data_IF_048056711802
#
_entry.id   IF_048056711802
#
_cell.length_a   1.000
_cell.length_b   1.000
_cell.length_c   1.000
_cell.angle_alpha   90.00
_cell.angle_beta   90.00
_cell.angle_gamma   90.00
#
_symmetry.space_group_name_H-M   'P 1'
#
loop_
_entity.id
_entity.type
_entity.pdbx_description
1 polymer ?
#
# COMPACT_ATOMS: atom_id res chain seq x y z
N UNK A 1 11.59 22.07 -0.50
CA UNK A 1 13.21 22.29 0.08
C UNK A 1 13.74 21.74 1.05
N UNK A 2 15.00 21.06 0.78
CA UNK A 2 16.38 19.98 1.35
C UNK A 2 16.60 20.90 2.89
N UNK A 3 16.85 20.23 3.97
CA UNK A 3 16.92 20.64 4.93
C UNK A 3 18.29 20.00 5.28
N UNK A 4 19.36 20.58 4.73
CA UNK A 4 21.06 19.86 5.04
C UNK A 4 20.99 20.10 6.63
N UNK A 5 21.80 18.80 6.41
CA UNK A 5 22.67 18.74 7.96
C UNK A 5 23.40 19.24 7.86
N UNK A 6 23.94 20.70 8.26
CA UNK A 6 24.64 21.32 7.61
C UNK A 6 26.08 21.03 8.36
N UNK A 7 27.57 20.41 6.94
CA UNK A 7 28.63 20.76 7.89
C UNK A 7 28.96 22.08 7.42
N UNK A 8 29.50 22.50 9.11
CA UNK A 8 29.80 23.48 9.51
C UNK A 8 31.07 24.00 8.52
N UNK A 9 31.64 24.39 7.29
CA UNK A 9 32.92 24.30 6.92
C UNK A 9 33.29 25.76 6.97
N UNK A 10 34.94 25.72 7.71
CA UNK A 10 35.63 26.76 7.64
C UNK A 10 36.81 26.12 6.93
N UNK A 11 37.31 27.27 5.59
CA UNK A 11 38.08 26.65 4.42
C UNK A 11 39.37 28.22 5.19
N UNK A 12 40.21 28.15 5.66
CA UNK A 12 41.24 28.95 6.53
C UNK A 12 42.09 29.23 5.08
N UNK A 13 41.95 29.63 4.12
CA UNK A 13 43.15 29.60 3.41
C UNK A 13 43.95 31.26 4.08
N UNK A 14 44.90 30.70 4.64
CA UNK A 14 45.98 31.19 4.98
C UNK A 14 47.12 32.19 3.90
N UNK A 15 46.58 33.31 3.42
CA UNK A 15 47.22 33.74 2.55
C UNK A 15 48.47 34.52 3.24
N UNK A 16 50.20 33.87 3.50
CA UNK A 16 51.19 34.35 3.82
C UNK A 16 51.91 34.17 2.47
N UNK A 17 52.46 34.91 1.70
CA UNK A 17 53.97 35.04 0.98
C UNK A 17 55.03 33.51 1.22
N UNK A 18 55.41 33.07 0.17
CA UNK A 18 56.26 32.15 0.47
C UNK A 18 56.37 30.96 1.30
N UNK A 19 55.22 30.08 1.58
CA UNK A 19 55.46 28.96 2.39
C UNK A 19 54.53 28.15 1.66
N UNK A 20 54.52 26.70 1.26
CA UNK A 20 53.58 25.91 1.12
C UNK A 20 52.20 26.11 1.37
N UNK A 21 51.01 26.39 0.56
CA UNK A 21 49.85 26.34 0.63
C UNK A 21 49.33 25.14 1.06
N UNK A 22 48.92 24.85 1.95
CA UNK A 22 48.06 23.97 2.37
C UNK A 22 46.70 23.78 2.90
N UNK A 23 45.72 23.14 2.19
CA UNK A 23 44.25 23.15 2.42
C UNK A 23 44.58 21.89 3.86
N UNK A 24 43.79 22.33 4.76
CA UNK A 24 43.08 22.05 5.84
C UNK A 24 41.73 21.23 5.67
N UNK A 25 41.07 20.16 5.87
CA UNK A 25 40.19 19.47 5.96
C UNK A 25 39.71 19.28 7.22
N UNK A 26 38.79 19.72 7.90
CA UNK A 26 38.85 19.15 9.82
C UNK A 26 36.79 18.20 9.22
N UNK A 27 37.45 17.05 10.07
CA UNK A 27 36.24 16.11 10.01
C UNK A 27 35.34 16.08 10.98
N UNK A 28 33.93 15.70 10.70
CA UNK A 28 33.16 15.57 11.80
C UNK A 28 33.24 15.89 13.43
N UNK A 29 34.39 14.73 13.41
CA UNK A 29 35.17 14.35 14.64
C UNK A 29 36.15 15.33 15.16
N UNK A 30 36.35 16.35 14.61
CA UNK A 30 37.46 17.68 14.47
C UNK A 30 39.15 17.39 14.30
N UNK A 31 38.59 15.82 13.40
CA UNK A 31 40.30 15.24 13.26
C UNK A 31 40.89 16.17 11.61
N UNK A 32 42.39 16.78 11.52
CA UNK A 32 42.73 17.86 10.80
C UNK A 32 43.50 16.54 9.60
N UNK A 33 42.68 16.79 8.41
CA UNK A 33 43.46 16.13 7.15
C UNK A 33 44.08 17.16 6.42
N UNK A 34 45.46 16.89 5.99
CA UNK A 34 46.32 18.14 5.54
C UNK A 34 46.76 17.67 3.78
N UNK A 35 46.16 18.56 3.17
CA UNK A 35 47.15 18.52 1.95
C UNK A 35 47.84 19.50 1.07
N UNK A 36 48.87 18.73 0.90
CA UNK A 36 49.80 20.04 -0.07
C UNK A 36 49.13 20.61 -1.46
N UNK A 37 48.52 21.87 -1.42
CA UNK A 37 48.13 22.11 -2.97
C UNK A 37 49.05 22.34 -3.84
N UNK A 38 50.18 22.38 -4.31
CA UNK A 38 50.92 22.13 -5.22
C UNK A 38 50.99 20.53 -6.09
N UNK A 39 50.24 19.47 -5.36
CA UNK A 39 49.99 18.11 -6.42
C UNK A 39 47.96 18.05 -6.33
N UNK A 40 47.42 18.85 -5.72
CA UNK A 40 45.63 19.10 -5.58
C UNK A 40 44.94 19.55 -6.74
N UNK A 41 44.93 18.65 -7.44
CA UNK A 41 43.50 19.32 -9.01
C UNK A 41 42.39 19.11 -8.42
N UNK A 42 41.51 18.61 -7.83
CA UNK A 42 40.64 18.37 -6.97
C UNK A 42 40.43 18.24 -6.29
N UNK A 43 39.65 18.63 -5.01
CA UNK A 43 38.71 17.46 -4.22
C UNK A 43 37.74 17.37 -3.69
N UNK A 44 37.02 15.49 -3.86
CA UNK A 44 35.63 15.60 -4.16
C UNK A 44 35.52 14.82 -2.57
N UNK A 45 34.15 15.48 -2.14
CA UNK A 45 33.50 14.54 -0.70
C UNK A 45 32.73 14.09 -1.40
N UNK A 46 32.36 12.01 -0.95
CA UNK A 46 31.02 11.81 -1.28
C UNK A 46 30.49 11.69 0.19
N UNK A 47 29.25 12.01 0.17
CA UNK A 47 28.55 11.48 1.60
C UNK A 47 28.32 10.37 0.96
N UNK A 48 28.64 9.14 2.22
CA UNK A 48 28.00 7.81 1.90
C UNK A 48 26.69 7.91 3.42
N UNK A 49 25.95 7.73 2.76
CA UNK A 49 24.83 7.28 3.79
C UNK A 49 25.04 5.85 4.84
N UNK A 50 25.16 6.15 5.64
CA UNK A 50 25.68 4.73 6.70
C UNK A 50 24.18 4.31 7.30
N UNK A 51 23.63 4.60 7.30
CA UNK A 51 22.22 4.66 7.93
C UNK A 51 21.52 3.09 7.88
N UNK A 52 21.44 2.20 8.95
CA UNK A 52 21.01 0.74 8.85
C UNK A 52 19.59 0.76 7.54
N UNK A 53 19.77 -0.17 6.70
CA UNK A 53 18.69 -0.02 5.56
C UNK A 53 18.31 -1.90 5.54
N UNK A 54 16.95 -1.78 5.86
CA UNK A 54 16.26 -2.91 5.91
C UNK A 54 15.17 -2.79 4.44
N UNK A 55 15.20 -4.19 4.12
CA UNK A 55 14.16 -4.62 3.16
C UNK A 55 13.29 -5.70 4.14
N UNK A 56 12.09 -5.26 4.01
CA UNK A 56 11.19 -5.83 4.87
C UNK A 56 10.14 -6.81 3.72
N UNK A 57 10.35 -7.63 4.41
CA UNK A 57 9.19 -9.23 3.31
C UNK A 57 7.86 -9.30 3.83
N UNK A 58 7.51 -8.55 4.80
CA UNK A 58 6.16 -8.80 5.26
C UNK A 58 5.76 -7.20 5.52
N UNK A 59 4.28 -7.39 5.56
CA UNK A 59 3.37 -6.26 5.53
C UNK A 59 2.49 -6.88 6.40
N UNK A 60 1.84 -6.14 7.60
CA UNK A 60 0.18 -6.28 7.96
C UNK A 60 -0.20 -4.96 8.13
N UNK A 61 -1.62 -4.62 7.53
CA UNK A 61 -2.53 -3.50 7.17
C UNK A 61 -3.28 -4.14 8.17
N UNK A 62 -3.89 -3.00 9.35
CA UNK A 62 -4.32 -2.95 9.84
C UNK A 62 -5.80 -1.27 9.78
N UNK A 63 -6.71 -1.75 9.49
CA UNK A 63 -7.56 -0.43 9.54
C UNK A 63 -8.66 -0.39 10.99
N UNK A 64 -8.15 1.30 11.20
CA UNK A 64 -9.67 1.39 12.31
C UNK A 64 -10.10 1.55 12.10
N UNK A 65 -10.33 3.11 11.59
CA UNK A 65 -11.32 3.86 11.40
C UNK A 65 -11.14 5.02 10.05
N UNK A 66 -11.84 5.60 9.16
CA UNK A 66 -11.85 6.83 8.19
C UNK A 66 -10.83 6.65 7.28
N UNK A 67 -9.61 7.82 8.05
CA UNK A 67 -8.60 7.88 7.56
C UNK A 67 -7.42 7.43 7.99
N UNK A 68 -7.22 6.19 8.63
CA UNK A 68 -6.30 5.72 10.16
C UNK A 68 -6.10 4.51 9.77
N UNK A 69 -4.68 4.09 9.16
CA UNK A 69 -4.13 2.68 9.17
C UNK A 69 -2.82 2.73 9.36
N UNK A 70 -3.27 1.63 10.36
CA UNK A 70 -1.64 1.03 11.01
C UNK A 70 -0.91 -0.01 10.40
N UNK A 71 0.21 0.45 10.13
CA UNK A 71 1.19 -0.65 9.46
C UNK A 71 1.71 -1.18 9.76
N UNK A 72 2.36 -2.79 10.08
CA UNK A 72 3.94 -3.40 10.63
C UNK A 72 4.43 -3.93 9.37
N UNK A 73 5.74 -4.03 9.48
CA UNK A 73 6.56 -4.70 8.36
C UNK A 73 7.46 -5.07 9.44
N UNK A 74 7.79 -6.57 8.50
CA UNK A 74 8.72 -7.67 9.30
C UNK A 74 9.48 -7.67 8.64
N UNK A 75 11.03 -7.95 8.83
CA UNK A 75 12.12 -8.98 8.00
C UNK A 75 12.02 -10.36 8.54
N UNK A 76 12.75 -11.21 7.82
CA UNK A 76 12.45 -12.68 8.56
C UNK A 76 13.47 -12.80 9.66
N UNK A 77 14.52 -11.99 10.12
CA UNK A 77 15.29 -11.88 11.11
C UNK A 77 14.79 -11.42 12.15
N UNK A 78 13.28 -10.95 11.79
CA UNK A 78 12.59 -10.31 13.41
C UNK A 78 13.03 -8.66 13.75
N UNK A 79 12.97 -7.87 12.21
CA UNK A 79 13.05 -7.04 12.71
C UNK A 79 11.84 -5.85 12.18
N UNK A 80 11.29 -5.11 12.92
CA UNK A 80 9.90 -4.88 12.77
C UNK A 80 10.04 -3.07 13.06
N UNK A 81 9.22 -2.31 11.86
CA UNK A 81 8.76 -1.20 11.91
C UNK A 81 7.12 -1.21 11.77
N UNK A 82 6.49 0.19 12.91
CA UNK A 82 5.28 -0.18 13.18
C UNK A 82 5.17 1.28 12.60
N UNK A 83 3.72 1.99 11.75
CA UNK A 83 3.47 3.05 11.72
C UNK A 83 1.88 3.19 11.61
N UNK A 84 1.75 4.29 12.54
CA UNK A 84 0.15 4.65 12.72
C UNK A 84 -0.13 5.79 11.60
N UNK A 85 -0.48 5.61 10.16
CA UNK A 85 -0.80 6.64 8.81
C UNK A 85 -2.43 7.25 8.84
N UNK A 86 -2.39 8.60 8.51
CA UNK A 86 -3.65 9.12 8.53
C UNK A 86 -3.03 9.67 7.18
N UNK A 87 -4.24 9.56 6.23
CA UNK A 87 -4.36 10.28 4.94
C UNK A 87 -4.53 11.44 4.81
N UNK A 88 -4.31 12.21 3.97
CA UNK A 88 -5.44 13.53 3.58
C UNK A 88 -6.35 13.19 3.12
N UNK A 89 -6.71 12.47 2.12
CA UNK A 89 -8.21 12.12 1.25
C UNK A 89 -8.54 10.60 2.07
N UNK A 90 -9.36 10.58 3.05
CA UNK A 90 -10.48 9.10 3.19
C UNK A 90 -10.90 8.38 2.46
N UNK A 91 -11.55 8.56 1.09
CA UNK A 91 -11.68 7.80 0.18
C UNK A 91 -10.57 6.92 -0.65
N UNK A 92 -9.30 7.26 -0.32
CA UNK A 92 -8.07 6.58 -0.75
C UNK A 92 -7.08 5.71 0.48
N UNK A 93 -7.73 4.38 0.65
CA UNK A 93 -6.89 4.44 1.43
C UNK A 93 -5.49 3.76 1.01
N UNK A 94 -4.08 4.37 2.24
CA UNK A 94 -3.08 3.71 1.34
C UNK A 94 -2.62 5.41 0.12
N UNK A 95 -3.06 5.84 -0.08
CA UNK A 95 -2.76 6.79 -0.79
C UNK A 95 -1.36 7.06 -1.45
N UNK A 96 -1.05 7.05 -2.86
CA UNK A 96 0.37 7.32 -3.14
C UNK A 96 0.85 8.60 -2.88
N UNK A 97 2.02 8.81 -3.04
CA UNK A 97 2.23 10.19 -2.39
C UNK A 97 3.94 10.01 -0.83
N UNK A 98 3.71 11.29 -0.22
CA UNK A 98 5.04 11.07 0.50
C UNK A 98 4.21 11.64 1.85
N UNK A 99 4.09 10.64 3.07
CA UNK A 99 3.82 10.78 4.49
C UNK A 99 4.79 11.31 5.31
N UNK A 100 4.59 12.11 5.92
CA UNK A 100 5.35 12.87 7.03
C UNK A 100 5.21 12.79 8.65
N UNK A 101 7.10 12.05 9.36
CA UNK A 101 6.53 11.82 10.47
C UNK A 101 6.29 12.74 11.36
N UNK A 102 5.54 12.87 12.23
CA UNK A 102 5.35 13.90 12.89
C UNK A 102 4.44 15.37 12.75
N UNK A 103 3.82 15.31 11.38
CA UNK A 103 3.13 16.32 10.95
C UNK A 103 1.73 16.16 11.46
N UNK A 104 0.94 17.45 11.37
CA UNK A 104 -0.31 17.47 11.98
C UNK A 104 -1.94 17.72 10.74
N UNK A 105 -1.02 17.60 9.75
CA UNK A 105 -2.12 17.57 8.02
C UNK A 105 -1.77 17.11 7.20
N UNK A 106 -2.38 16.67 6.30
CA UNK A 106 -2.13 16.25 4.91
C UNK A 106 -1.68 14.75 5.24
N UNK A 107 -0.69 13.85 4.14
CA UNK A 107 -0.65 12.71 4.36
C UNK A 107 0.56 12.20 5.61
N UNK A 108 0.16 11.90 6.82
CA UNK A 108 0.86 11.89 7.80
C UNK A 108 1.45 10.26 8.57
N UNK A 109 2.34 10.46 9.23
CA UNK A 109 2.71 9.43 10.47
C UNK A 109 2.13 9.99 11.82
N UNK A 110 1.28 9.55 12.54
CA UNK A 110 1.52 10.60 14.29
C UNK A 110 3.05 9.11 14.91
N UNK A 111 3.78 10.07 15.60
CA UNK A 111 4.56 9.81 15.97
C UNK A 111 4.85 9.61 17.79
N UNK A 112 3.11 10.25 17.88
CA UNK A 112 3.00 10.63 19.34
C UNK A 112 2.83 9.18 20.72
N UNK A 113 2.48 8.05 20.24
CA UNK A 113 2.60 7.19 20.60
C UNK A 113 3.28 6.20 20.29
N UNK A 114 4.12 6.01 21.23
CA UNK A 114 5.50 5.09 20.42
C UNK A 114 5.18 3.62 20.63
N UNK A 115 3.66 2.91 21.42
CA UNK A 115 3.63 1.87 21.08
C UNK A 115 2.79 1.35 19.65
N UNK A 116 2.62 2.69 18.99
CA UNK A 116 1.78 2.72 17.68
C UNK A 116 2.49 2.56 16.71
N UNK A 117 3.76 3.86 17.21
CA UNK A 117 4.74 3.80 15.87
C UNK A 117 5.66 3.36 16.11
N UNK A 118 6.86 2.60 15.87
CA UNK A 118 8.12 2.38 16.17
C UNK A 118 9.01 2.04 15.84
N UNK A 119 10.13 2.00 15.81
CA UNK A 119 11.10 0.72 15.19
C UNK A 119 11.79 -0.03 16.19
N UNK A 120 12.13 -1.18 15.56
CA UNK A 120 12.25 -2.41 16.66
C UNK A 120 13.34 -3.55 15.94
N UNK A 121 14.51 -3.11 16.03
CA UNK A 121 15.73 -4.00 15.64
C UNK A 121 15.59 -5.31 16.28
N UNK A 122 15.87 -6.14 15.63
CA UNK A 122 15.91 -7.94 16.12
C UNK A 122 15.25 -8.08 17.55
N UNK A 123 14.18 -8.07 17.57
CA UNK A 123 13.58 -8.28 18.80
C UNK A 123 13.86 -7.15 20.32
N UNK A 124 14.87 -6.20 19.88
CA UNK A 124 15.18 -5.43 21.28
C UNK A 124 13.67 -5.03 21.93
N UNK A 125 14.61 -3.67 22.60
CA UNK A 125 12.99 -2.59 22.82
C UNK A 125 12.38 -1.92 22.21
N UNK A 126 11.43 -1.63 21.81
CA UNK A 126 10.62 -0.52 20.79
C UNK A 126 11.56 0.96 21.00
N UNK A 127 11.65 1.38 19.99
CA UNK A 127 12.09 2.76 19.72
C UNK A 127 11.54 3.84 19.37
N UNK A 128 11.43 5.05 19.80
CA UNK A 128 10.37 6.08 19.01
C UNK A 128 10.78 6.81 17.70
N UNK A 129 10.58 6.69 16.79
CA UNK A 129 10.65 7.63 15.71
C UNK A 129 10.37 9.02 16.45
N UNK A 130 11.01 10.22 15.69
CA UNK A 130 11.74 11.35 15.83
C UNK A 130 11.17 12.18 14.62
N UNK A 131 11.68 12.06 13.27
CA UNK A 131 11.37 12.25 12.35
C UNK A 131 11.21 12.06 11.24
N UNK A 132 11.44 12.30 10.04
CA UNK A 132 11.49 11.67 8.59
C UNK A 132 10.15 11.46 7.92
N UNK A 133 10.29 10.51 6.26
CA UNK A 133 9.39 10.51 5.46
C UNK A 133 9.28 9.12 4.88
N UNK A 134 8.27 9.15 4.12
CA UNK A 134 7.79 7.63 3.86
C UNK A 134 7.12 7.98 2.76
N UNK A 135 7.29 7.22 1.94
CA UNK A 135 7.07 7.31 0.35
C UNK A 135 6.19 6.27 -0.29
N UNK A 136 5.02 5.87 -0.73
CA UNK A 136 4.03 4.82 -0.92
C UNK A 136 3.96 5.11 -2.46
N UNK A 137 3.93 4.58 -3.44
CA UNK A 137 3.67 4.16 -4.81
C UNK A 137 3.01 2.59 -4.99
N UNK A 138 2.00 2.60 -6.11
CA UNK A 138 2.02 1.36 -6.66
C UNK A 138 1.42 1.16 -7.78
N UNK A 139 1.57 -0.07 -8.40
CA UNK A 139 0.97 -0.05 -9.59
C UNK A 139 0.01 -0.58 -10.35
N UNK A 140 -0.26 -1.00 -12.04
CA UNK A 140 -1.46 -0.90 -11.93
C UNK A 140 -1.89 -2.62 -11.77
N UNK A 141 -0.97 -2.83 -11.06
CA UNK A 141 -1.46 -4.84 -10.41
C UNK A 141 -1.55 -4.64 -8.87
N UNK A 142 -1.67 -3.59 -8.80
CA UNK A 142 -1.32 -3.23 -6.94
C UNK A 142 -0.55 -4.10 -6.35
N UNK A 143 1.07 -3.81 -7.06
CA UNK A 143 2.11 -4.18 -6.23
C UNK A 143 2.60 -2.93 -5.57
N UNK A 144 2.76 -2.64 -4.38
CA UNK A 144 3.28 -1.06 -3.79
C UNK A 144 4.64 -1.33 -3.37
N UNK A 145 5.47 -0.16 -3.80
CA UNK A 145 6.75 0.28 -3.49
C UNK A 145 6.87 1.19 -2.17
N UNK A 146 7.05 1.01 -1.53
CA UNK A 146 6.80 1.54 -0.17
C UNK A 146 8.16 1.90 0.36
N UNK A 147 8.57 2.91 0.83
CA UNK A 147 9.99 3.06 1.42
C UNK A 147 10.41 4.19 2.32
N UNK A 148 11.02 4.29 3.27
CA UNK A 148 10.76 5.35 4.67
C UNK A 148 12.08 5.35 5.00
N UNK A 149 12.19 6.75 5.73
CA UNK A 149 13.72 7.11 5.78
C UNK A 149 13.59 8.00 7.27
N UNK A 150 13.86 7.39 8.11
CA UNK A 150 13.59 8.25 9.41
C UNK A 150 14.80 8.57 10.40
N UNK A 151 14.61 9.29 11.35
CA UNK A 151 15.41 9.97 12.48
C UNK A 151 14.59 8.66 13.65
N UNK A 152 15.35 8.11 14.47
CA UNK A 152 14.64 7.78 15.82
C UNK A 152 14.80 8.67 17.05
N UNK A 153 14.73 8.29 17.98
CA UNK A 153 14.88 9.70 19.45
C UNK A 153 15.87 9.75 19.38
N UNK A 154 16.87 8.79 19.36
CA UNK A 154 17.88 8.76 19.91
C UNK A 154 19.20 9.82 19.19
N UNK A 155 18.75 9.99 17.99
CA UNK A 155 18.93 10.74 16.61
C UNK A 155 19.79 9.69 15.74
N UNK A 156 19.94 8.78 15.92
CA UNK A 156 20.60 7.87 15.00
C UNK A 156 19.38 7.61 13.45
N UNK A 157 19.94 7.60 12.35
CA UNK A 157 18.86 7.41 11.11
C UNK A 157 18.73 5.58 10.94
N UNK A 158 17.33 5.41 10.14
CA UNK A 158 16.98 4.51 9.56
C UNK A 158 16.34 4.32 8.50
N UNK A 159 16.99 3.51 7.60
CA UNK A 159 16.23 3.22 6.09
C UNK A 159 15.29 2.06 5.84
N UNK A 160 14.00 1.96 4.79
CA UNK A 160 13.63 0.82 5.17
C UNK A 160 12.76 0.61 3.83
N UNK A 161 12.48 -0.39 3.24
CA UNK A 161 11.51 -0.84 2.09
C UNK A 161 10.90 -1.88 1.80
N UNK A 162 9.96 -1.95 1.52
CA UNK A 162 8.67 -3.42 1.21
C UNK A 162 8.69 -2.74 -0.30
N UNK A 163 8.56 -3.90 -0.62
CA UNK A 163 7.91 -4.35 -2.46
C UNK A 163 6.73 -5.43 -2.15
N UNK A 164 5.65 -5.23 -2.47
CA UNK A 164 4.70 -6.41 -2.42
C UNK A 164 3.15 -5.95 -2.65
N UNK A 165 2.13 -6.82 -2.71
CA UNK A 165 0.79 -6.57 -2.56
C UNK A 165 0.58 -6.47 -0.80
N UNK A 166 -1.02 -6.11 -0.81
CA UNK A 166 -0.97 -5.25 0.97
C UNK A 166 -1.84 -7.06 0.93
N UNK A 167 -1.73 -7.35 2.32
CA UNK A 167 -2.19 -8.48 2.75
C UNK A 167 -4.09 -8.21 3.81
N UNK A 168 -4.17 -6.97 3.76
CA UNK A 168 -5.57 -6.34 3.44
C UNK A 168 -5.70 -5.27 2.96
N UNK A 169 -6.76 -4.59 2.37
CA UNK A 169 -7.33 -3.31 1.97
C UNK A 169 -6.42 -3.04 0.90
N UNK A 170 -6.50 -4.10 -0.39
CA UNK A 170 -5.71 -4.22 -2.17
C UNK A 170 -7.06 -3.92 -2.43
N UNK A 171 -6.47 -2.32 -3.13
CA UNK A 171 -7.49 -1.75 -4.14
C UNK A 171 -8.09 -3.13 -5.27
N UNK A 172 -7.41 -4.30 -5.48
CA UNK A 172 -7.70 -5.25 -6.18
C UNK A 172 -8.05 -6.57 -5.42
N UNK A 173 -9.24 -7.27 -5.20
CA UNK A 173 -9.32 -8.25 -4.55
C UNK A 173 -9.88 -9.69 -5.46
N UNK A 174 -8.71 -10.79 -5.16
CA UNK A 174 -9.22 -11.84 -6.10
C UNK A 174 -10.50 -12.55 -4.99
N UNK A 175 -11.64 -12.92 -5.72
CA UNK A 175 -12.26 -13.47 -4.72
C UNK A 175 -12.77 -15.05 -5.83
N UNK A 176 -12.39 -16.20 -4.79
CA UNK A 176 -12.61 -17.21 -5.59
C UNK A 176 -13.82 -17.94 -4.85
N UNK A 177 -15.04 -18.06 -5.53
CA UNK A 177 -16.26 -18.75 -5.16
C UNK A 177 -16.37 -19.83 -5.25
N UNK A 178 -16.21 -21.10 -4.52
CA UNK A 178 -15.97 -22.35 -4.81
C UNK A 178 -17.21 -23.21 -4.64
N UNK A 179 -18.17 -22.52 -3.99
CA UNK A 179 -19.36 -23.32 -3.81
C UNK A 179 -20.66 -22.49 -4.85
N UNK A 180 -20.95 -23.18 -5.70
CA UNK A 180 -22.59 -22.60 -7.05
C UNK A 180 -23.87 -23.78 -6.86
N UNK A 181 -24.85 -22.85 -6.04
CA UNK A 181 -25.79 -23.61 -6.48
C UNK A 181 -26.71 -22.84 -6.71
N UNK A 182 -27.78 -23.53 -8.12
CA UNK A 182 -29.21 -22.57 -8.65
C UNK A 182 -30.26 -23.21 -6.98
N UNK A 183 -31.12 -21.87 -7.17
CA UNK A 183 -31.82 -21.70 -6.23
C UNK A 183 -33.24 -21.78 -6.81
N UNK A 184 -34.21 -21.78 -6.56
CA UNK A 184 -36.05 -21.87 -7.05
C UNK A 184 -35.92 -20.35 -6.87
N UNK A 185 -36.79 -19.77 -7.36
CA UNK A 185 -37.22 -18.70 -7.50
C UNK A 185 -38.90 -18.77 -7.76
N UNK A 186 -39.69 -17.75 -7.14
CA UNK A 186 -41.03 -17.55 -7.26
C UNK A 186 -40.98 -17.21 -8.77
N UNK A 187 -42.20 -17.72 -9.35
CA UNK A 187 -42.00 -17.33 -10.97
C UNK A 187 -41.26 -17.20 -12.49
N UNK A 188 -40.22 -18.15 -11.99
CA UNK A 188 -38.95 -18.14 -12.93
C UNK A 188 -39.45 -18.32 -14.53
N UNK A 189 -38.59 -17.19 -15.05
CA UNK A 189 -39.04 -16.97 -16.85
C UNK A 189 -38.28 -17.82 -17.27
N UNK A 190 -38.72 -18.46 -18.38
CA UNK A 190 -38.00 -19.84 -19.49
C UNK A 190 -36.75 -19.19 -19.58
N UNK A 191 -36.09 -20.26 -19.16
CA UNK A 191 -34.27 -20.18 -19.50
C UNK A 191 -33.65 -18.93 -18.69
N UNK A 192 -34.67 -19.09 -16.97
CA UNK A 192 -34.13 -18.25 -15.73
C UNK A 192 -32.92 -19.25 -15.04
N UNK A 193 -31.86 -18.62 -14.60
CA UNK A 193 -31.05 -19.21 -13.80
C UNK A 193 -30.56 -18.59 -12.37
N UNK A 194 -31.46 -18.67 -11.50
CA UNK A 194 -30.81 -18.01 -10.18
C UNK A 194 -29.65 -18.81 -9.34
N UNK A 195 -28.69 -18.19 -9.51
CA UNK A 195 -27.52 -18.99 -8.79
C UNK A 195 -27.23 -18.41 -7.84
N UNK A 196 -27.06 -19.01 -6.64
CA UNK A 196 -25.90 -18.68 -5.35
C UNK A 196 -24.50 -18.80 -5.51
N UNK A 197 -23.54 -18.30 -4.86
CA UNK A 197 -22.04 -18.48 -5.12
C UNK A 197 -21.82 -17.82 -3.57
N UNK A 198 -20.62 -18.83 -3.13
CA UNK A 198 -19.98 -18.52 -2.13
C UNK A 198 -18.47 -19.43 -1.69
N UNK A 199 -17.66 -18.22 -1.23
CA UNK A 199 -16.32 -18.86 -0.65
C UNK A 199 -16.72 -20.29 0.33
N UNK A 200 -15.78 -21.28 1.02
CA UNK A 200 -15.73 -22.00 2.01
C UNK A 200 -16.30 -21.48 3.29
N UNK A 201 -16.02 -20.07 3.40
CA UNK A 201 -16.42 -19.43 4.83
C UNK A 201 -17.33 -18.96 4.68
N UNK A 202 -18.02 -18.35 3.40
CA UNK A 202 -19.15 -17.52 3.67
C UNK A 202 -18.70 -16.05 3.88
N UNK A 203 -17.30 -15.76 3.58
CA UNK A 203 -16.76 -14.20 3.69
C UNK A 203 -17.51 -13.55 2.64
N UNK A 204 -17.91 -14.13 1.38
CA UNK A 204 -17.86 -13.63 0.17
C UNK A 204 -19.02 -14.72 -0.35
N UNK A 205 -19.86 -13.72 -0.97
CA UNK A 205 -21.94 -14.33 -1.64
C UNK A 205 -21.38 -13.66 -2.22
N UNK A 206 -22.55 -14.49 -3.73
CA UNK A 206 -22.92 -13.48 -4.87
C UNK A 206 -24.19 -14.45 -5.63
N UNK A 207 -24.75 -13.53 -5.94
CA UNK A 207 -26.05 -13.95 -6.77
C UNK A 207 -25.76 -13.45 -8.29
N UNK A 208 -26.37 -14.52 -9.52
CA UNK A 208 -26.12 -14.13 -10.52
C UNK A 208 -27.66 -14.39 -10.92
N UNK A 209 -27.92 -13.93 -11.52
CA UNK A 209 -29.52 -14.44 -12.17
C UNK A 209 -29.56 -14.25 -13.56
N UNK A 210 -29.47 -15.08 -14.43
CA UNK A 210 -29.11 -15.30 -15.72
C UNK A 210 -30.48 -15.60 -16.52
N UNK A 211 -30.16 -15.07 -17.87
CA UNK A 211 -31.28 -15.69 -18.82
C UNK A 211 -30.09 -16.19 -19.81
N UNK A 212 -30.68 -17.29 -20.33
CA UNK A 212 -30.67 -18.08 -21.36
C UNK A 212 -31.65 -18.41 -22.60
N UNK A 213 -31.23 -18.80 -23.43
CA UNK A 213 -32.05 -19.86 -24.60
C UNK A 213 -33.50 -20.20 -23.78
N UNK A 214 -34.80 -20.13 -23.99
CA UNK A 214 -35.99 -20.16 -23.41
C UNK A 214 -35.93 -21.99 -23.79
N UNK A 215 -36.49 -22.77 -22.47
CA UNK A 215 -36.31 -24.25 -22.31
C UNK A 215 -35.15 -25.00 -22.30
N UNK A 216 -33.83 -24.25 -22.15
CA UNK A 216 -32.78 -24.56 -21.65
C UNK A 216 -32.64 -25.38 -20.18
N UNK A 217 -31.84 -26.46 -20.12
CA UNK A 217 -31.71 -26.69 -18.46
C UNK A 217 -30.24 -26.87 -18.14
N UNK A 218 -29.32 -25.89 -19.18
CA UNK A 218 -27.52 -25.91 -18.39
C UNK A 218 -27.61 -24.34 -18.97
N UNK A 219 -27.11 -23.98 -17.87
CA UNK A 219 -26.25 -22.33 -18.37
C UNK A 219 -25.06 -22.59 -19.51
N UNK A 220 -25.72 -21.39 -20.66
CA UNK A 220 -24.87 -21.60 -21.41
C UNK A 220 -23.30 -20.88 -21.55
N UNK A 221 -22.15 -21.67 -22.23
CA UNK A 221 -20.99 -21.01 -22.04
C UNK A 221 -21.47 -19.75 -22.79
N UNK A 222 -20.67 -18.30 -22.53
CA UNK A 222 -20.61 -16.88 -23.64
C UNK A 222 -20.50 -15.56 -22.30
N UNK A 223 -20.30 -14.74 -22.93
CA UNK A 223 -20.50 -13.47 -22.39
C UNK A 223 -22.01 -13.03 -22.02
N UNK A 224 -22.22 -12.80 -20.69
CA UNK A 224 -23.53 -12.24 -20.38
C UNK A 224 -23.59 -10.71 -19.91
N UNK A 225 -24.61 -9.82 -20.55
CA UNK A 225 -24.65 -8.57 -20.48
C UNK A 225 -25.53 -7.76 -19.34
N UNK A 226 -25.58 -6.91 -18.80
CA UNK A 226 -27.09 -6.07 -17.81
C UNK A 226 -27.68 -6.15 -18.80
N UNK A 227 -29.25 -5.97 -18.80
CA UNK A 227 -30.60 -5.88 -19.73
C UNK A 227 -31.91 -5.98 -18.34
N UNK A 228 -32.70 -5.36 -18.96
CA UNK A 228 -34.02 -4.93 -18.16
C UNK A 228 -34.68 -5.95 -18.81
N UNK A 229 -34.54 -6.69 -20.02
CA UNK A 229 -35.04 -7.64 -20.82
C UNK A 229 -34.74 -9.31 -20.80
N UNK A 230 -35.00 -10.32 -20.18
CA UNK A 230 -35.00 -11.77 -20.14
C UNK A 230 -34.34 -12.16 -21.65
N UNK A 231 -33.98 -11.53 -22.00
CA UNK A 231 -33.49 -12.19 -23.65
C UNK A 231 -32.10 -12.65 -23.25
N UNK A 232 -31.85 -14.02 -23.74
CA UNK A 232 -30.65 -15.10 -24.20
C UNK A 232 -29.10 -14.26 -23.67
N UNK A 233 -28.39 -14.83 -22.89
CA UNK A 233 -27.29 -14.22 -22.83
C UNK A 233 -27.27 -12.26 -22.21
N UNK A 234 -28.05 -12.54 -20.80
CA UNK A 234 -28.32 -11.27 -20.30
C UNK A 234 -28.58 -11.54 -18.63
N UNK A 235 -28.24 -10.72 -18.02
CA UNK A 235 -28.20 -10.69 -16.13
C UNK A 235 -28.94 -9.81 -16.07
N UNK A 236 -29.63 -9.88 -14.89
CA UNK A 236 -30.35 -9.06 -14.44
C UNK A 236 -29.76 -8.02 -13.08
N UNK A 237 -30.93 -6.75 -13.13
CA UNK A 237 -29.96 -6.60 -12.05
C UNK A 237 -30.33 -7.10 -10.15
N UNK A 238 -30.97 -8.04 -10.41
CA UNK A 238 -30.99 -9.12 -8.99
C UNK A 238 -28.94 -9.14 -9.11
N UNK A 239 -28.58 -9.54 -10.03
CA UNK A 239 -27.16 -9.67 -9.63
C UNK A 239 -26.05 -9.02 -9.09
N UNK A 240 -25.23 -9.60 -8.27
CA UNK A 240 -24.64 -8.94 -7.40
C UNK A 240 -24.20 -9.54 -6.54
N UNK A 241 -22.51 -9.50 -6.02
CA UNK A 241 -21.83 -10.03 -5.20
C UNK A 241 -21.29 -8.93 -3.54
N UNK A 242 -21.56 -9.70 -2.41
CA UNK A 242 -21.33 -9.20 -1.32
C UNK A 242 -20.09 -10.29 -0.96
N UNK A 243 -19.68 -8.66 -0.32
CA UNK A 243 -17.71 -8.72 0.26
C UNK A 243 -18.43 -8.09 1.72
N UNK A 244 -18.67 -9.54 2.80
CA UNK A 244 -18.56 -9.13 3.95
C UNK A 244 -17.40 -8.60 4.81
N UNK A 245 -17.46 -7.14 5.01
CA UNK A 245 -16.76 -6.73 5.94
C UNK A 245 -17.33 -6.50 7.54
N UNK A 246 -16.79 -7.29 8.58
CA UNK A 246 -17.17 -7.02 9.76
C UNK A 246 -16.73 -5.44 10.55
N UNK A 247 -16.57 -4.89 9.26
CA UNK A 247 -16.01 -3.49 10.16
C UNK A 247 -16.55 -2.31 9.41
N UNK A 248 -17.34 -2.30 7.76
CA UNK A 248 -17.62 -1.53 7.64
C UNK A 248 -19.51 -1.98 6.91
N UNK A 249 -20.51 -1.97 7.27
CA UNK A 249 -21.49 -2.75 6.69
C UNK A 249 -22.44 -1.42 5.31
N UNK A 250 -21.45 -0.54 4.66
CA UNK A 250 -22.11 0.49 3.68
C UNK A 250 -22.32 -0.40 3.01
N UNK A 251 -23.31 -0.03 2.15
CA UNK A 251 -23.86 -1.04 0.50
C UNK A 251 -22.83 -0.48 -0.28
N UNK A 252 -21.89 -1.48 -1.04
CA UNK A 252 -21.08 -1.67 -2.20
C UNK A 252 -22.05 -1.50 -3.49
N UNK A 253 -22.23 -0.29 -4.50
CA UNK A 253 -22.52 -0.26 -5.71
C UNK A 253 -21.55 -0.54 -6.48
N UNK A 254 -22.45 -1.31 -7.93
CA UNK A 254 -21.62 -2.57 -8.71
C UNK A 254 -21.56 -1.37 -10.13
N UNK A 255 -20.67 -1.11 -11.03
CA UNK A 255 -20.99 -0.60 -12.26
C UNK A 255 -19.73 -1.85 -13.16
N UNK A 256 -20.31 -1.73 -14.48
CA UNK A 256 -19.52 -2.75 -15.72
C UNK A 256 -19.03 -3.43 -14.96
N UNK A 257 -19.81 -4.76 -14.67
CA UNK A 257 -20.10 -6.22 -14.87
C UNK A 257 -20.08 -6.56 -15.92
N UNK A 258 -18.61 -7.52 -16.44
CA UNK A 258 -18.53 -8.23 -17.48
C UNK A 258 -18.73 -10.00 -16.41
N UNK A 259 -19.54 -10.35 -17.04
CA UNK A 259 -19.76 -11.84 -16.87
C UNK A 259 -19.62 -12.83 -17.43
N UNK A 260 -18.59 -13.77 -17.81
CA UNK A 260 -18.62 -15.14 -18.87
C UNK A 260 -18.24 -16.34 -18.07
N UNK A 261 -19.42 -17.37 -18.52
CA UNK A 261 -19.46 -18.54 -18.13
C UNK A 261 -18.17 -19.01 -19.09
N UNK A 262 -17.82 -20.04 -18.52
CA UNK A 262 -16.94 -21.16 -19.19
C UNK A 262 -16.51 -22.17 -18.87
N UNK A 263 -17.08 -23.23 -19.70
CA UNK A 263 -17.13 -24.94 -19.16
C UNK A 263 -18.12 -24.73 -17.87
N UNK A 264 -16.69 -24.89 -16.99
CA UNK A 264 -17.39 -25.18 -15.26
C UNK A 264 -17.24 -23.50 -14.32
N UNK A 265 -17.14 -23.10 -15.09
CA UNK A 265 -16.32 -21.46 -14.46
C UNK A 265 -17.07 -20.17 -14.87
N UNK A 266 -16.94 -19.43 -13.71
CA UNK A 266 -17.74 -17.99 -13.96
C UNK A 266 -16.55 -17.15 -13.91
N UNK A 267 -16.45 -15.84 -14.65
CA UNK A 267 -15.27 -15.03 -14.31
C UNK A 267 -16.32 -13.85 -14.37
N UNK A 268 -15.98 -13.08 -13.26
CA UNK A 268 -16.26 -11.20 -13.21
C UNK A 268 -15.63 -10.41 -12.86
N UNK A 269 -15.58 -9.36 -13.24
CA UNK A 269 -14.68 -8.17 -13.49
C UNK A 269 -16.05 -7.42 -13.41
N UNK A 270 -15.56 -6.07 -12.31
CA UNK A 270 -16.85 -5.08 -11.83
C UNK A 270 -15.77 -4.35 -11.35
N UNK A 271 -16.49 -2.65 -10.94
CA UNK A 271 -16.11 -1.61 -10.27
C UNK A 271 -16.61 -1.69 -9.14
N UNK A 272 -16.01 -1.81 -7.73
CA UNK A 272 -16.75 -1.43 -6.41
C UNK A 272 -16.82 0.31 -6.27
N UNK A 273 -17.72 0.82 -6.31
CA UNK A 273 -17.87 2.24 -5.92
C UNK A 273 -18.85 2.18 -4.55
N UNK A 274 -18.44 3.26 -3.77
CA UNK A 274 -19.27 3.62 -2.46
C UNK A 274 -20.85 3.96 -2.84
N UNK A 275 -21.67 3.27 -2.14
CA UNK A 275 -23.06 4.19 -3.30
C UNK A 275 -23.63 5.61 -2.60
N UNK A 276 -22.66 5.98 -1.39
CA UNK A 276 -22.68 7.49 -1.38
C UNK A 276 -21.62 8.17 -1.61
N UNK A 277 -21.20 8.43 -2.54
CA UNK A 277 -20.66 8.97 -3.53
C UNK A 277 -20.70 9.75 -5.19
#
# INVERSE_FOLDING_TARGET
>A
MKRLSAIAFALTALASSAVAQSIVVVDKDGNQHKFCTDYVQDITFEVIDNRPNYSFSQIDVNPYDGVNVGLEFKTAEGVTAAFDLYMADPSVILADGTYTFGATEGNRIDISDSQLTYFRPDGTAKQAFKSGTMTISHNSEAIYTISFEAVLADGSGVLGSYEGKLNKMSPIVDVKLTTIKQVDINDPKSGEFYLRLSDVTYNYEAVFDLFCEAGTTAVADGTYTLAETNAAMTFSSKTGIDIYKPSNPQPIGFSGILLAKRQNSFYCTYFLHNRNV
#
